data_IF_432566655075
#
_entry.id   IF_432566655075
#
_cell.length_a   1.000
_cell.length_b   1.000
_cell.length_c   1.000
_cell.angle_alpha   90.00
_cell.angle_beta   90.00
_cell.angle_gamma   90.00
#
_symmetry.space_group_name_H-M   'P 1'
#
loop_
_entity.id
_entity.type
_entity.pdbx_description
1 polymer ?
#
# COMPACT_ATOMS: atom_id res chain seq x y z
N UNK A 1 14.65 88.32 -2.99
CA UNK A 1 13.87 86.97 -4.05
C UNK A 1 14.47 85.54 -3.97
N UNK A 2 14.69 84.89 -3.11
CA UNK A 2 14.76 83.76 -2.78
C UNK A 2 14.13 82.54 -3.58
N UNK A 3 14.92 81.88 -4.65
CA UNK A 3 13.81 81.04 -5.90
C UNK A 3 14.50 79.58 -4.81
N UNK A 4 13.21 79.55 -4.50
CA UNK A 4 12.87 78.05 -4.40
C UNK A 4 12.71 76.79 -5.08
N UNK A 5 13.97 76.14 -5.50
CA UNK A 5 14.20 74.98 -6.46
C UNK A 5 13.58 73.97 -5.84
N UNK A 6 12.55 73.75 -6.24
CA UNK A 6 11.56 72.39 -5.91
C UNK A 6 12.59 71.36 -7.00
N UNK A 7 12.95 70.46 -6.21
CA UNK A 7 13.64 68.98 -7.05
C UNK A 7 12.17 68.39 -6.78
N UNK A 8 11.74 67.82 -7.84
CA UNK A 8 10.75 66.61 -8.14
C UNK A 8 11.30 65.66 -8.13
N UNK A 9 11.99 64.99 -7.09
CA UNK A 9 12.25 63.55 -6.99
C UNK A 9 11.14 62.64 -7.63
N UNK A 10 11.57 62.13 -8.88
CA UNK A 10 10.70 61.11 -9.56
C UNK A 10 11.26 60.20 -9.24
N UNK A 11 10.07 59.49 -8.34
CA UNK A 11 10.31 58.06 -7.81
C UNK A 11 11.25 56.90 -9.00
N UNK A 12 11.91 56.65 -8.43
CA UNK A 12 12.84 55.43 -8.84
C UNK A 12 11.69 54.06 -9.34
N UNK A 13 12.07 53.65 -10.36
CA UNK A 13 11.56 52.75 -11.44
C UNK A 13 11.26 51.33 -9.49
N UNK A 14 10.62 51.12 -9.36
CA UNK A 14 10.47 49.76 -8.14
C UNK A 14 11.39 48.54 -9.04
N UNK A 15 12.40 48.51 -8.76
CA UNK A 15 12.88 46.80 -9.35
C UNK A 15 11.54 45.96 -9.51
N UNK A 16 10.82 45.06 -10.15
CA UNK A 16 9.88 44.17 -9.86
C UNK A 16 11.14 43.12 -9.44
N UNK A 17 10.88 42.08 -8.19
CA UNK A 17 11.61 41.19 -7.83
C UNK A 17 11.37 40.00 -9.10
N UNK A 18 12.56 39.80 -9.41
CA UNK A 18 12.74 38.44 -10.19
C UNK A 18 11.86 36.99 -9.85
N UNK A 19 10.88 36.64 -10.49
CA UNK A 19 9.16 35.53 -10.32
C UNK A 19 10.22 34.89 -11.01
N UNK A 20 10.31 33.57 -10.98
CA UNK A 20 10.56 32.26 -11.51
C UNK A 20 8.98 31.43 -11.35
N UNK A 21 7.49 31.47 -12.34
CA UNK A 21 6.83 30.91 -12.55
C UNK A 21 6.66 29.71 -12.78
N UNK A 22 6.07 29.05 -12.12
CA UNK A 22 5.85 27.61 -12.27
C UNK A 22 5.24 26.84 -13.70
N UNK A 23 5.66 25.95 -13.98
CA UNK A 23 5.74 25.28 -15.69
C UNK A 23 4.54 24.98 -15.47
N UNK A 24 4.14 25.38 -16.95
CA UNK A 24 2.22 24.70 -17.08
C UNK A 24 2.68 24.61 -18.32
N UNK A 25 1.57 23.77 -19.15
CA UNK A 25 1.00 23.66 -20.82
C UNK A 25 -0.09 24.66 -21.13
N UNK A 26 -0.54 25.58 -20.06
CA UNK A 26 -1.46 26.54 -20.21
C UNK A 26 -0.84 28.05 -20.38
N UNK A 27 -0.88 28.57 -21.76
CA UNK A 27 -0.40 30.10 -22.17
C UNK A 27 -0.69 31.17 -20.90
N UNK A 28 0.19 31.33 -19.97
CA UNK A 28 -0.64 32.68 -19.42
C UNK A 28 0.37 34.11 -19.72
N UNK A 29 -0.48 34.93 -19.51
CA UNK A 29 0.19 36.85 -19.56
C UNK A 29 1.16 36.16 -18.38
N UNK A 30 1.98 37.97 -18.26
CA UNK A 30 2.99 38.17 -17.53
C UNK A 30 2.57 37.79 -16.36
N UNK A 31 3.58 37.76 -15.19
CA UNK A 31 3.16 37.71 -13.55
C UNK A 31 2.59 38.72 -13.11
N UNK A 32 1.86 39.16 -12.52
CA UNK A 32 1.19 40.32 -11.71
C UNK A 32 1.76 40.15 -10.08
N UNK A 33 2.66 41.05 -10.16
CA UNK A 33 2.98 41.65 -8.47
C UNK A 33 1.94 42.40 -7.80
N UNK A 34 1.38 41.16 -6.31
CA UNK A 34 0.21 42.17 -5.87
C UNK A 34 0.58 42.19 -4.70
N UNK A 35 1.61 41.96 -4.00
CA UNK A 35 2.35 42.45 -3.00
C UNK A 35 2.43 41.77 -1.30
N UNK A 36 2.84 42.20 -0.53
CA UNK A 36 3.15 41.44 1.10
C UNK A 36 1.55 41.13 1.67
N UNK A 37 0.67 42.59 1.89
CA UNK A 37 -0.50 42.67 2.12
C UNK A 37 -1.85 42.31 1.85
N UNK A 38 -3.17 41.40 2.31
CA UNK A 38 -3.97 40.95 2.08
C UNK A 38 -5.00 42.15 1.51
N UNK A 39 -5.01 43.45 2.25
CA UNK A 39 -5.44 44.50 2.15
C UNK A 39 -5.87 45.73 1.23
N UNK A 40 -4.67 45.72 0.26
CA UNK A 40 -4.61 46.25 -0.83
C UNK A 40 -4.63 45.48 -1.82
N UNK A 41 -4.97 44.20 -1.96
CA UNK A 41 -5.13 43.58 -2.91
C UNK A 41 -6.53 43.17 -3.32
N UNK A 42 -7.24 43.60 -2.74
CA UNK A 42 -8.88 43.68 -3.24
C UNK A 42 -9.07 45.10 -3.97
N UNK A 43 -8.34 45.72 -3.73
CA UNK A 43 -8.62 47.19 -4.12
C UNK A 43 -8.03 47.44 -5.70
N UNK A 44 -6.73 46.91 -5.93
CA UNK A 44 -6.08 46.56 -7.07
C UNK A 44 -7.12 45.57 -7.91
N UNK A 45 -7.27 44.40 -7.53
CA UNK A 45 -8.67 43.16 -8.34
C UNK A 45 -9.59 44.16 -8.62
N UNK A 46 -10.14 44.53 -7.71
CA UNK A 46 -11.57 45.59 -8.05
C UNK A 46 -11.12 46.82 -9.55
N UNK A 47 -10.18 47.15 -9.46
CA UNK A 47 -9.96 47.87 -10.47
C UNK A 47 -9.20 47.52 -12.15
N UNK A 48 -8.61 45.97 -11.65
CA UNK A 48 -8.74 45.59 -12.59
C UNK A 48 -9.61 44.72 -14.00
N UNK A 49 -10.68 44.69 -12.68
CA UNK A 49 -12.14 43.68 -12.65
C UNK A 49 -13.01 45.30 -13.79
N UNK A 50 -12.57 46.64 -12.91
CA UNK A 50 -13.63 47.80 -13.89
C UNK A 50 -13.14 47.61 -15.29
N UNK A 51 -12.00 46.99 -15.85
CA UNK A 51 -11.64 47.54 -17.27
C UNK A 51 -11.75 46.30 -18.59
N UNK A 52 -12.39 44.99 -17.64
CA UNK A 52 -12.65 43.92 -18.26
C UNK A 52 -13.64 43.75 -19.83
N UNK A 53 -13.07 43.22 -20.56
CA UNK A 53 -13.80 42.81 -21.43
C UNK A 53 -15.36 41.67 -20.71
N UNK A 54 -16.07 41.51 -21.88
CA UNK A 54 -16.81 40.34 -21.40
C UNK A 54 -16.98 39.20 -21.66
N UNK A 55 -15.75 38.73 -22.47
CA UNK A 55 -14.70 37.71 -22.82
C UNK A 55 -13.71 37.29 -21.82
N UNK A 56 -13.26 38.37 -20.98
CA UNK A 56 -12.02 38.26 -20.07
C UNK A 56 -12.84 37.62 -18.67
N UNK A 57 -13.84 38.33 -18.60
CA UNK A 57 -14.58 38.10 -17.13
C UNK A 57 -15.10 36.39 -17.47
N UNK A 58 -15.67 36.20 -18.46
CA UNK A 58 -16.12 34.53 -19.00
C UNK A 58 -14.55 34.07 -18.82
N UNK A 59 -13.65 34.14 -19.34
CA UNK A 59 -12.39 33.47 -19.77
C UNK A 59 -11.93 33.03 -18.07
N UNK A 60 -11.93 34.38 -17.27
CA UNK A 60 -11.26 34.40 -16.00
C UNK A 60 -12.44 33.36 -14.82
N UNK A 61 -14.08 33.53 -15.63
CA UNK A 61 -14.63 32.25 -14.72
C UNK A 61 -14.58 30.94 -14.99
N UNK A 62 -14.25 30.66 -16.61
CA UNK A 62 -13.63 29.21 -17.11
C UNK A 62 -12.28 29.02 -16.30
N UNK A 63 -11.29 29.38 -16.78
CA UNK A 63 -10.16 29.22 -16.38
C UNK A 63 -9.69 30.19 -15.18
N UNK A 64 -9.62 30.28 -13.76
CA UNK A 64 -9.26 31.51 -12.97
C UNK A 64 -7.82 31.36 -13.10
N UNK A 65 -7.49 32.83 -12.44
CA UNK A 65 -6.20 33.14 -12.22
C UNK A 65 -5.30 32.35 -11.67
N UNK A 66 -3.89 31.88 -11.52
CA UNK A 66 -2.79 31.18 -10.56
C UNK A 66 -2.61 32.11 -9.94
N UNK A 67 -2.77 31.65 -8.46
CA UNK A 67 -1.90 32.58 -7.42
C UNK A 67 -0.38 31.70 -6.78
N UNK A 68 0.33 32.09 -6.25
CA UNK A 68 1.47 31.30 -5.98
C UNK A 68 2.69 32.47 -5.32
N UNK A 69 2.73 32.17 -4.13
CA UNK A 69 3.92 32.92 -3.28
C UNK A 69 5.16 32.01 -2.86
N UNK A 70 5.95 33.62 -3.20
CA UNK A 70 7.56 33.56 -2.94
C UNK A 70 8.16 33.67 -2.14
N UNK A 71 9.60 33.85 -1.77
CA UNK A 71 10.12 35.05 -0.98
C UNK A 71 9.67 36.32 -1.25
N UNK A 72 10.12 36.40 -2.55
CA UNK A 72 9.22 38.07 -2.83
C UNK A 72 7.84 38.92 -2.83
N UNK A 73 6.90 37.96 -2.09
CA UNK A 73 5.64 38.14 -2.31
C UNK A 73 4.85 37.26 -2.84
N UNK A 74 3.40 37.80 -3.08
CA UNK A 74 2.23 36.99 -3.49
C UNK A 74 2.20 37.56 -5.05
N UNK A 75 2.15 36.44 -6.20
CA UNK A 75 2.16 37.06 -7.39
C UNK A 75 1.07 36.13 -7.78
N UNK A 76 0.07 36.94 -9.03
CA UNK A 76 -1.02 36.55 -9.64
C UNK A 76 -0.50 36.63 -11.22
N UNK A 77 -1.15 35.59 -12.32
CA UNK A 77 -1.04 35.23 -13.32
C UNK A 77 -2.60 34.84 -14.21
N UNK A 78 -3.00 35.99 -15.07
CA UNK A 78 -4.00 35.33 -16.20
C UNK A 78 -3.66 34.22 -17.02
N UNK A 79 -4.32 34.06 -17.46
CA UNK A 79 -4.56 32.95 -18.76
C UNK A 79 -4.48 34.03 -19.72
N UNK A 80 -3.67 34.06 -20.85
CA UNK A 80 -3.56 34.70 -22.01
C UNK A 80 -4.67 34.72 -23.07
N UNK A 81 -4.57 36.05 -23.61
CA UNK A 81 -5.42 36.45 -24.09
C UNK A 81 -5.65 36.14 -25.92
N UNK A 82 -3.88 36.05 -25.95
CA UNK A 82 -3.73 35.83 -27.40
C UNK A 82 -4.09 34.91 -28.33
N UNK A 83 -4.88 35.26 -29.48
CA UNK A 83 -5.64 33.81 -30.44
C UNK A 83 -4.66 32.93 -30.75
N UNK A 84 -5.02 31.52 -30.82
CA UNK A 84 -4.12 30.60 -31.43
C UNK A 84 -4.49 30.06 -32.39
N UNK A 85 -2.85 29.97 -33.12
CA UNK A 85 -3.03 29.01 -34.32
C UNK A 85 -2.69 27.84 -34.58
N UNK A 86 -2.98 27.49 -35.69
CA UNK A 86 -2.69 25.95 -35.85
C UNK A 86 -1.32 25.80 -35.79
N UNK A 87 -0.36 26.29 -35.78
CA UNK A 87 0.77 25.80 -35.55
C UNK A 87 1.35 25.96 -33.88
N UNK A 88 0.28 26.61 -33.27
CA UNK A 88 0.33 26.81 -31.34
C UNK A 88 -0.22 25.15 -30.73
N UNK A 89 -0.97 24.82 -31.87
CA UNK A 89 -1.85 23.04 -31.30
C UNK A 89 -0.79 22.41 -31.39
N UNK A 90 0.08 22.18 -32.85
CA UNK A 90 1.05 21.08 -32.84
C UNK A 90 2.18 20.91 -32.09
N UNK A 91 2.75 22.42 -31.34
CA UNK A 91 3.38 22.70 -30.40
C UNK A 91 2.85 22.22 -29.43
N UNK A 92 2.16 22.51 -29.06
CA UNK A 92 1.19 21.72 -28.11
C UNK A 92 1.38 20.72 -27.47
N UNK A 93 0.91 19.54 -28.67
CA UNK A 93 1.09 18.20 -28.89
C UNK A 93 2.17 17.95 -28.67
N UNK A 94 3.37 18.33 -29.30
CA UNK A 94 5.18 18.18 -29.28
C UNK A 94 5.60 18.42 -27.45
N UNK A 95 5.17 19.37 -26.93
CA UNK A 95 5.25 20.16 -25.62
C UNK A 95 4.67 18.97 -24.26
N UNK A 96 3.52 18.45 -24.92
CA UNK A 96 2.86 17.33 -23.83
C UNK A 96 3.52 16.35 -24.03
N UNK A 97 4.33 15.30 -25.31
CA UNK A 97 5.00 14.39 -25.48
C UNK A 97 6.35 14.19 -24.73
N UNK A 98 6.62 15.44 -24.47
CA UNK A 98 8.05 15.65 -24.66
C UNK A 98 8.00 15.64 -23.09
N UNK A 99 7.05 16.34 -22.18
CA UNK A 99 6.38 16.51 -21.10
C UNK A 99 6.22 15.12 -20.52
N UNK A 100 5.86 14.18 -21.09
CA UNK A 100 5.31 13.11 -20.70
C UNK A 100 6.54 12.33 -20.13
N UNK A 101 7.12 12.01 -21.49
CA UNK A 101 8.41 11.51 -20.89
C UNK A 101 9.38 11.68 -20.16
N UNK A 102 9.86 13.09 -20.22
CA UNK A 102 10.71 13.91 -18.98
C UNK A 102 10.18 13.64 -17.84
N UNK A 103 8.49 13.49 -17.47
CA UNK A 103 8.09 13.37 -16.50
C UNK A 103 8.23 11.61 -15.59
N UNK A 104 8.20 10.85 -17.25
CA UNK A 104 7.98 9.77 -16.81
C UNK A 104 6.71 8.59 -16.34
N UNK A 105 5.73 9.64 -17.07
CA UNK A 105 4.62 9.12 -16.83
C UNK A 105 4.26 8.14 -17.52
N UNK A 106 3.09 6.94 -16.68
CA UNK A 106 2.95 5.66 -17.15
C UNK A 106 1.45 5.86 -18.04
N UNK A 107 1.87 4.88 -19.34
CA UNK A 107 1.19 5.00 -20.27
C UNK A 107 -0.34 4.04 -19.68
N UNK A 108 -0.18 3.01 -18.49
CA UNK A 108 -1.32 2.67 -18.28
C UNK A 108 -1.62 2.66 -16.35
N UNK A 109 -3.11 2.40 -16.66
CA UNK A 109 -3.60 2.82 -15.50
C UNK A 109 -3.52 3.81 -14.71
N UNK A 110 -3.99 4.40 -13.37
CA UNK A 110 -3.62 5.50 -12.60
C UNK A 110 -2.69 6.34 -12.60
N UNK A 111 -2.35 7.26 -13.02
CA UNK A 111 -0.77 7.81 -12.84
C UNK A 111 -1.27 9.32 -12.66
N UNK A 112 -1.30 9.90 -11.62
CA UNK A 112 -1.28 11.59 -11.36
C UNK A 112 -0.25 12.68 -12.41
N UNK A 113 0.34 12.37 -12.76
CA UNK A 113 1.47 13.11 -13.55
C UNK A 113 0.90 13.08 -15.09
N UNK A 114 0.36 11.58 -15.69
CA UNK A 114 -0.42 11.99 -16.70
C UNK A 114 -1.51 12.68 -16.33
N UNK A 115 -2.76 12.67 -15.81
CA UNK A 115 -3.92 13.20 -15.85
C UNK A 115 -3.37 15.07 -15.38
N UNK A 116 -2.32 15.04 -14.36
CA UNK A 116 -1.99 16.86 -14.50
C UNK A 116 -1.76 17.10 -15.65
N UNK A 117 -0.86 16.51 -16.43
CA UNK A 117 -0.26 17.15 -18.01
C UNK A 117 -1.62 16.56 -18.91
N UNK A 118 -2.58 15.85 -18.69
CA UNK A 118 -3.69 16.40 -19.80
C UNK A 118 -4.66 17.17 -19.05
N UNK A 119 -4.90 17.39 -17.92
CA UNK A 119 -5.62 18.60 -17.55
C UNK A 119 -5.37 20.04 -17.87
N UNK A 120 -3.93 20.13 -17.94
CA UNK A 120 -3.59 21.05 -18.25
C UNK A 120 -3.43 21.77 -19.45
N UNK A 121 -3.42 20.54 -20.88
CA UNK A 121 -3.93 20.42 -22.09
C UNK A 121 -5.09 20.53 -22.55
N UNK A 122 -5.89 20.15 -21.70
CA UNK A 122 -7.38 20.63 -21.92
C UNK A 122 -7.66 22.15 -21.34
N UNK A 123 -6.97 22.73 -20.41
CA UNK A 123 -7.34 24.17 -20.04
C UNK A 123 -6.79 24.87 -21.09
N UNK A 124 -5.45 24.23 -22.00
CA UNK A 124 -5.58 25.04 -22.92
C UNK A 124 -5.84 24.76 -23.85
N UNK A 125 -6.56 24.09 -24.35
CA UNK A 125 -7.71 24.03 -25.64
C UNK A 125 -9.20 24.55 -25.07
N UNK A 126 -9.41 24.82 -23.86
CA UNK A 126 -10.75 25.53 -23.69
C UNK A 126 -10.32 26.71 -23.93
N UNK A 127 -9.21 27.59 -23.70
CA UNK A 127 -8.71 28.99 -23.71
C UNK A 127 -8.90 29.34 -25.32
N UNK A 128 -7.96 28.53 -26.28
CA UNK A 128 -8.20 28.46 -27.28
C UNK A 128 -9.44 28.37 -27.97
N UNK A 129 -10.37 27.64 -27.74
CA UNK A 129 -11.76 27.84 -28.06
C UNK A 129 -12.44 28.81 -27.74
N UNK A 130 -12.20 29.22 -26.32
CA UNK A 130 -13.10 30.08 -25.59
C UNK A 130 -12.68 31.49 -26.23
N UNK A 131 -11.61 31.96 -26.66
CA UNK A 131 -11.40 32.55 -27.97
C UNK A 131 -12.07 32.95 -29.26
N UNK A 132 -11.99 31.63 -29.81
CA UNK A 132 -12.44 32.02 -31.02
C UNK A 132 -14.19 31.96 -31.07
N UNK A 133 -15.06 31.23 -29.84
CA UNK A 133 -16.53 30.91 -29.70
C UNK A 133 -16.50 30.87 -28.15
N UNK A 134 -16.76 31.55 -27.21
CA UNK A 134 -17.18 31.41 -25.57
C UNK A 134 -18.09 30.02 -25.58
N UNK A 135 -19.26 29.81 -26.31
CA UNK A 135 -20.09 29.14 -25.92
C UNK A 135 -19.63 27.32 -26.14
N UNK A 136 -18.72 27.47 -27.37
CA UNK A 136 -17.95 26.54 -27.64
C UNK A 136 -17.04 26.24 -26.61
N UNK A 137 -16.10 26.99 -26.08
CA UNK A 137 -15.53 26.35 -24.61
C UNK A 137 -16.30 26.38 -23.36
N UNK A 138 -17.53 26.80 -23.27
CA UNK A 138 -18.73 26.51 -22.19
C UNK A 138 -19.13 24.87 -22.20
N UNK A 139 -19.38 24.27 -23.19
CA UNK A 139 -19.54 23.28 -23.53
C UNK A 139 -18.53 22.51 -23.50
N UNK A 140 -17.11 22.96 -23.83
CA UNK A 140 -15.90 22.00 -23.77
C UNK A 140 -15.45 21.83 -22.20
N UNK A 141 -15.45 22.73 -21.52
CA UNK A 141 -15.17 22.85 -19.93
C UNK A 141 -16.20 21.94 -19.34
N UNK A 142 -17.61 21.90 -19.73
CA UNK A 142 -18.58 20.45 -19.30
C UNK A 142 -18.04 19.32 -19.69
N UNK A 143 -17.73 18.90 -20.94
CA UNK A 143 -17.02 18.13 -21.62
C UNK A 143 -16.27 17.39 -20.40
N UNK A 144 -15.22 18.29 -20.11
CA UNK A 144 -13.60 18.18 -19.18
C UNK A 144 -14.27 17.77 -17.81
N UNK A 145 -15.30 18.15 -17.18
CA UNK A 145 -15.69 17.88 -16.31
C UNK A 145 -16.49 16.71 -16.14
N UNK A 146 -17.24 16.61 -17.02
CA UNK A 146 -17.76 15.26 -17.35
C UNK A 146 -16.66 13.85 -17.01
N UNK A 147 -15.98 14.43 -18.02
CA UNK A 147 -14.48 13.05 -18.02
C UNK A 147 -13.49 12.87 -16.73
N UNK A 148 -13.60 13.90 -16.06
CA UNK A 148 -13.35 14.37 -14.35
C UNK A 148 -14.34 13.36 -13.65
N UNK A 149 -15.38 13.28 -13.90
CA UNK A 149 -15.56 12.93 -12.16
C UNK A 149 -16.06 11.62 -13.16
N UNK A 150 -16.06 11.07 -14.23
CA UNK A 150 -15.62 10.07 -14.62
C UNK A 150 -14.35 9.29 -14.03
N UNK A 151 -13.38 9.81 -14.40
CA UNK A 151 -12.29 9.49 -14.22
C UNK A 151 -11.88 9.26 -12.05
N UNK A 152 -12.51 10.22 -11.27
CA UNK A 152 -12.71 9.77 -9.57
C UNK A 152 -13.62 9.14 -9.18
N UNK A 153 -14.91 9.19 -10.07
CA UNK A 153 -15.27 7.62 -9.82
C UNK A 153 -15.07 6.20 -9.96
N UNK A 154 -14.03 6.22 -11.48
CA UNK A 154 -12.94 4.89 -11.27
C UNK A 154 -11.85 5.01 -10.17
N UNK A 155 -11.46 5.93 -9.56
CA UNK A 155 -10.45 6.12 -8.84
C UNK A 155 -11.07 5.42 -7.28
N UNK A 156 -12.45 6.07 -7.09
CA UNK A 156 -13.28 6.01 -5.65
C UNK A 156 -13.34 4.60 -5.71
N UNK A 157 -13.62 3.86 -6.57
CA UNK A 157 -14.00 2.59 -7.04
C UNK A 157 -13.02 1.49 -6.54
N UNK A 158 -11.89 1.87 -7.16
CA UNK A 158 -10.58 1.36 -7.06
C UNK A 158 -10.33 1.57 -5.58
N UNK A 159 -10.02 2.06 -4.98
CA UNK A 159 -9.88 2.51 -3.20
C UNK A 159 -10.34 1.42 -2.36
N UNK A 160 -12.22 2.01 -2.71
CA UNK A 160 -13.10 0.85 -2.39
C UNK A 160 -12.57 -0.49 -2.37
N UNK A 161 -12.23 -0.85 -4.02
CA UNK A 161 -11.98 -2.37 -3.75
C UNK A 161 -10.74 -2.54 -3.01
N UNK A 162 -9.56 -2.05 -3.09
CA UNK A 162 -8.10 -2.07 -2.66
C UNK A 162 -8.74 -2.17 -0.66
N UNK A 163 -9.54 -1.72 -0.30
CA UNK A 163 -9.54 -1.43 0.66
C UNK A 163 -10.27 -2.67 0.96
N UNK A 164 -11.15 -2.78 0.40
CA UNK A 164 -12.20 -4.26 0.98
C UNK A 164 -10.85 -5.48 0.58
N UNK A 165 -10.10 -5.77 0.07
CA UNK A 165 -8.87 -6.64 -0.41
C UNK A 165 -8.39 -6.71 0.56
N UNK A 166 -7.85 -5.41 1.01
CA UNK A 166 -6.87 -5.29 2.28
C UNK A 166 -7.71 -6.36 3.87
N UNK A 167 -9.14 -5.45 3.71
CA UNK A 167 -9.42 -6.20 4.87
C UNK A 167 -10.00 -7.50 5.33
N UNK A 168 -10.17 -8.17 3.59
CA UNK A 168 -10.29 -9.84 3.64
C UNK A 168 -9.55 -10.62 3.97
N UNK A 169 -7.98 -9.77 3.50
CA UNK A 169 -6.82 -10.59 3.70
C UNK A 169 -6.46 -10.73 5.13
N UNK A 170 -6.62 -9.23 6.10
CA UNK A 170 -6.46 -9.92 7.50
C UNK A 170 -7.59 -10.19 8.13
N UNK A 171 -8.64 -9.88 7.94
CA UNK A 171 -9.51 -11.34 7.93
C UNK A 171 -9.41 -12.82 8.10
N UNK A 172 -9.15 -13.17 7.09
CA UNK A 172 -8.22 -14.31 6.87
C UNK A 172 -6.66 -14.68 7.10
N UNK A 173 -6.03 -13.97 7.81
CA UNK A 173 -4.70 -14.04 8.42
C UNK A 173 -5.03 -13.97 9.75
N UNK A 174 -6.21 -13.18 10.42
CA UNK A 174 -6.75 -12.95 12.19
C UNK A 174 -7.10 -14.53 12.38
N UNK A 175 -6.07 -15.30 13.57
CA UNK A 175 -6.32 -16.69 13.67
C UNK A 175 -5.53 -17.43 13.07
N UNK A 176 -5.06 -17.44 11.58
CA UNK A 176 -3.63 -18.53 11.37
C UNK A 176 -2.45 -18.71 12.61
N UNK A 177 -2.14 -17.48 13.05
CA UNK A 177 -1.38 -17.68 13.89
C UNK A 177 -1.63 -18.48 14.53
N UNK A 178 -2.78 -18.65 15.49
CA UNK A 178 -3.18 -19.11 16.67
C UNK A 178 -3.34 -20.38 15.70
N UNK A 179 -3.85 -20.68 14.70
CA UNK A 179 -4.07 -22.09 14.21
C UNK A 179 -2.55 -22.79 14.22
N UNK A 180 -1.57 -21.93 13.14
CA UNK A 180 -0.37 -22.73 13.15
C UNK A 180 0.51 -23.10 14.84
N UNK A 181 0.45 -21.95 15.64
CA UNK A 181 0.69 -22.12 16.98
C UNK A 181 0.01 -23.50 17.80
N UNK A 182 -1.45 -23.94 17.19
CA UNK A 182 -1.85 -25.13 17.64
C UNK A 182 -1.62 -26.47 17.19
N UNK A 183 -1.27 -26.50 15.93
CA UNK A 183 -0.53 -27.22 14.88
C UNK A 183 0.57 -27.58 15.20
N UNK A 184 1.53 -26.83 15.69
CA UNK A 184 3.00 -27.36 16.16
C UNK A 184 3.28 -27.42 17.89
N UNK A 185 1.88 -26.84 18.66
CA UNK A 185 1.82 -27.67 20.32
C UNK A 185 1.53 -29.07 19.47
N UNK A 186 0.50 -29.44 19.00
CA UNK A 186 -0.06 -30.93 19.03
C UNK A 186 0.70 -31.95 18.19
N UNK A 187 1.49 -31.36 17.22
CA UNK A 187 2.45 -32.25 16.84
C UNK A 187 3.48 -32.19 17.79
N UNK A 188 4.18 -31.13 18.58
CA UNK A 188 4.77 -31.45 19.62
C UNK A 188 4.15 -32.58 20.49
N UNK A 189 2.80 -32.19 20.98
CA UNK A 189 2.37 -33.59 21.89
C UNK A 189 2.24 -34.96 21.20
N UNK A 190 1.54 -35.07 20.19
CA UNK A 190 1.98 -36.48 19.43
C UNK A 190 3.46 -37.17 19.02
N UNK A 191 4.55 -36.00 19.12
CA UNK A 191 5.66 -36.80 19.05
C UNK A 191 5.82 -37.45 20.53
N UNK A 192 5.63 -36.77 21.40
CA UNK A 192 6.38 -37.18 22.97
C UNK A 192 5.16 -38.41 23.84
N UNK A 193 3.59 -38.39 22.70
CA UNK A 193 3.52 -39.69 22.94
C UNK A 193 3.77 -40.82 22.28
N UNK A 194 3.80 -40.51 20.99
CA UNK A 194 4.74 -41.49 20.09
C UNK A 194 6.03 -42.23 21.08
N UNK A 195 7.12 -41.42 21.60
CA UNK A 195 7.97 -41.43 22.42
C UNK A 195 7.67 -42.31 23.64
N UNK A 196 6.87 -41.87 24.35
CA UNK A 196 6.16 -43.05 25.58
C UNK A 196 5.72 -44.29 25.04
N UNK A 197 4.93 -44.14 24.29
CA UNK A 197 4.75 -45.53 23.66
C UNK A 197 5.64 -46.45 23.32
N UNK A 198 6.70 -46.17 22.77
CA UNK A 198 7.87 -46.63 22.73
C UNK A 198 8.76 -46.99 23.68
N UNK A 199 8.71 -46.14 24.76
CA UNK A 199 9.24 -46.25 25.55
C UNK A 199 8.52 -47.45 26.74
N UNK A 200 7.56 -47.43 27.02
CA UNK A 200 6.73 -48.08 27.22
C UNK A 200 6.75 -49.68 26.66
N UNK A 201 6.42 -49.48 25.95
CA UNK A 201 6.74 -51.02 24.69
C UNK A 201 7.82 -51.72 25.41
N UNK A 202 9.10 -50.90 25.25
CA UNK A 202 10.40 -51.41 25.39
C UNK A 202 10.30 -51.78 26.99
N UNK A 203 9.72 -51.00 27.84
CA UNK A 203 9.13 -51.67 29.31
C UNK A 203 9.00 -53.03 29.52
N UNK A 204 8.03 -52.70 28.28
CA UNK A 204 7.00 -54.39 28.94
C UNK A 204 7.63 -55.79 28.29
N UNK A 205 8.58 -55.49 27.26
CA UNK A 205 9.23 -56.58 26.76
C UNK A 205 10.41 -56.53 27.51
N UNK A 206 11.26 -55.91 28.51
CA UNK A 206 12.00 -55.81 29.38
C UNK A 206 11.30 -56.66 30.37
N UNK A 207 10.28 -56.68 30.88
CA UNK A 207 9.72 -57.49 31.95
C UNK A 207 8.87 -58.61 31.52
N UNK A 208 8.94 -58.39 30.53
CA UNK A 208 8.19 -60.25 29.76
C UNK A 208 9.94 -61.20 29.68
N UNK A 209 10.83 -60.20 29.45
CA UNK A 209 11.80 -61.22 29.11
C UNK A 209 12.44 -61.61 30.57
N UNK A 210 11.92 -61.14 31.34
CA UNK A 210 12.95 -60.93 33.24
C UNK A 210 12.13 -61.87 33.44
N UNK A 211 10.60 -61.69 33.63
CA UNK A 211 9.42 -63.17 33.84
C UNK A 211 9.45 -64.27 33.14
N UNK A 212 10.18 -64.00 31.67
CA UNK A 212 10.16 -65.59 31.19
C UNK A 212 11.67 -66.90 31.41
N UNK A 213 12.72 -65.63 31.99
CA UNK A 213 13.82 -66.33 32.65
C UNK A 213 13.52 -66.56 34.13
N UNK A 214 12.59 -65.78 34.65
CA UNK A 214 12.29 -66.53 36.14
C UNK A 214 11.37 -67.43 35.87
N UNK A 215 10.22 -67.71 35.17
CA UNK A 215 9.36 -68.93 34.74
C UNK A 215 10.92 -69.80 34.38
N UNK A 216 11.47 -69.67 33.89
CA UNK A 216 12.33 -70.77 33.19
C UNK A 216 13.16 -71.44 34.19
N UNK A 217 14.16 -70.81 34.88
CA UNK A 217 15.01 -71.00 36.24
C UNK A 217 13.69 -72.00 37.86
N UNK A 218 12.54 -71.21 37.54
CA UNK A 218 11.67 -72.15 38.94
C UNK A 218 11.21 -73.29 38.10
N UNK A 219 10.72 -73.42 36.98
CA UNK A 219 10.67 -74.77 36.33
C UNK A 219 11.52 -75.82 36.27
N UNK A 220 12.76 -74.94 36.04
CA UNK A 220 13.78 -75.90 36.21
C UNK A 220 14.40 -76.37 37.60
N UNK A 221 14.60 -75.79 38.65
CA UNK A 221 13.99 -76.13 40.05
C UNK A 221 12.96 -77.30 40.49
N UNK A 222 11.79 -76.79 40.13
CA UNK A 222 10.83 -77.64 40.23
C UNK A 222 11.04 -78.96 39.36
N UNK A 223 11.55 -79.41 38.41
CA UNK A 223 11.95 -80.14 37.33
C UNK A 223 13.32 -81.32 38.25
N UNK A 224 13.68 -80.12 38.98
CA UNK A 224 15.01 -80.89 39.89
C UNK A 224 14.47 -81.70 40.87
N UNK A 225 13.79 -80.58 42.07
CA UNK A 225 13.01 -81.26 43.05
C UNK A 225 11.89 -82.35 42.84
N UNK A 226 11.10 -82.45 41.75
CA UNK A 226 10.64 -83.65 40.84
C UNK A 226 11.01 -85.31 40.47
N UNK A 227 12.40 -84.74 40.17
CA UNK A 227 13.03 -85.84 39.94
C UNK A 227 13.93 -86.81 40.88
N UNK A 228 14.31 -85.23 42.12
CA UNK A 228 15.08 -85.89 43.18
C UNK A 228 13.99 -86.45 44.28
N UNK A 229 12.19 -85.97 44.06
CA UNK A 229 11.69 -86.96 45.30
C UNK A 229 11.29 -88.38 44.24
N UNK A 230 11.41 -88.49 42.74
CA UNK A 230 11.31 -89.69 42.19
C UNK A 230 12.47 -91.19 42.84
N UNK A 231 13.70 -90.14 42.78
CA UNK A 231 14.81 -90.62 43.01
C UNK A 231 14.95 -91.42 44.20
N UNK A 232 14.43 -90.38 45.51
CA UNK A 232 14.23 -91.09 46.93
C UNK A 232 12.82 -91.70 47.04
N UNK A 233 11.82 -92.20 46.08
CA UNK A 233 10.60 -92.79 46.26
C UNK A 233 11.32 -93.93 45.61
N UNK A 234 11.49 -94.52 44.60
CA UNK A 234 12.70 -94.88 44.13
C UNK A 234 13.47 -95.69 45.05
N UNK A 235 13.94 -95.11 45.91
CA UNK A 235 15.37 -95.79 46.57
C UNK A 235 14.34 -96.00 48.16
N UNK A 236 13.24 -95.86 48.19
CA UNK A 236 13.11 -96.26 49.72
C UNK A 236 11.78 -97.51 49.11
N UNK A 237 11.58 -97.31 47.66
CA UNK A 237 10.55 -98.68 46.92
C UNK A 237 11.59 -99.90 47.57
N UNK A 238 13.06 -99.56 46.49
CA UNK A 238 13.64 -100.72 46.60
C UNK A 238 14.29 -100.84 48.11
N UNK A 239 15.18 -100.03 49.21
CA UNK A 239 14.74 -100.77 50.42
C UNK A 239 13.35 -101.27 50.90
N UNK A 240 12.14 -100.73 50.80
CA UNK A 240 11.54 -101.54 51.57
C UNK A 240 11.35 -102.96 50.88
N UNK A 241 11.65 -103.42 49.44
CA UNK A 241 11.43 -104.32 48.65
C UNK A 241 12.51 -105.51 49.43
N UNK A 242 13.61 -104.77 49.76
CA UNK A 242 14.56 -105.37 50.84
C UNK A 242 14.50 -106.26 51.94
N UNK A 243 13.20 -105.33 52.13
CA UNK A 243 13.47 -105.44 53.91
C UNK A 243 11.66 -105.92 54.58
N UNK A 244 11.21 -106.64 52.51
CA UNK A 244 10.34 -107.13 52.76
C UNK A 244 10.40 -108.54 52.68
N UNK A 245 9.34 -109.68 53.33
CA UNK A 245 9.30 -109.87 54.11
C UNK A 245 10.70 -111.02 54.41
N UNK A 246 10.65 -111.08 55.92
CA UNK A 246 11.78 -112.24 56.59
C UNK A 246 10.15 -112.90 57.04
N UNK A 247 9.55 -113.86 56.73
CA UNK A 247 8.46 -114.39 57.47
C UNK A 247 7.15 -115.29 56.90
N UNK A 248 7.34 -116.37 56.26
CA UNK A 248 6.91 -117.11 56.26
C UNK A 248 7.89 -118.50 56.10
#
# INVERSE_FOLDING_TARGET
VVQFCVCVVRPEPMEVPECDPPQSLLKHDAPLFVGFDNDEQQMMAQRADASASPLDEMLNSMLPPREWTQESGTWMQHVSKQTATRLDVISLQEELDKRLLERQAREAGICPVREDLYSQTFSELIRQITLDGPERGLLLLRARDEVRMTVDAYKTLYDSSVTFGIRKQLQAEQGMADLEQRICALEGESADLEHQVVELRNGVEVIEKRENEHKAVEDKKRKEEIDFLKYQGQHLDAFLRQLGPAGK
#
